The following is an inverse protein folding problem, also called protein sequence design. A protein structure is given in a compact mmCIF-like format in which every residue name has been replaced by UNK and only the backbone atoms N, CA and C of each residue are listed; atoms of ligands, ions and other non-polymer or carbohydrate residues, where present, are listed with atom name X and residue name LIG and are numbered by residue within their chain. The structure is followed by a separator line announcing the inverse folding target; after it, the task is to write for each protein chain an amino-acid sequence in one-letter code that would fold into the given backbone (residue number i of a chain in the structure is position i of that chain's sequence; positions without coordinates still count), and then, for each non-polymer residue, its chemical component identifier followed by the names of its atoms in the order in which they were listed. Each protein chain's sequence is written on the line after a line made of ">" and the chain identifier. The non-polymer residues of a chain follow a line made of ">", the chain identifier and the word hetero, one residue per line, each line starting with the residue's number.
data_IF_554535554110
#
_entry.id   IF_554535554110
#
_cell.length_a   1.000
_cell.length_b   1.000
_cell.length_c   1.000
_cell.angle_alpha   90.00
_cell.angle_beta   90.00
_cell.angle_gamma   90.00
#
_symmetry.space_group_name_H-M   'P 1'
#
loop_
_entity.id
_entity.type
_entity.pdbx_description
1 polymer ?
#
# COMPACT_ATOMS: atom_id res chain seq x y z
N UNK A 1 4.46 73.67 -3.17
CA UNK A 1 3.35 72.65 -3.41
C UNK A 1 4.11 70.90 -3.29
N UNK A 2 3.77 70.99 -2.26
CA UNK A 2 3.02 69.76 -1.79
C UNK A 2 3.98 68.08 -3.02
N UNK A 3 4.51 67.17 -2.48
CA UNK A 3 3.89 66.47 -1.45
C UNK A 3 3.27 65.53 -1.81
N UNK A 4 3.84 64.07 -1.87
CA UNK A 4 2.97 62.52 -2.22
C UNK A 4 3.92 61.42 -2.56
N UNK A 5 4.55 61.15 -1.86
CA UNK A 5 5.06 59.58 -1.99
C UNK A 5 3.91 58.68 -2.03
N UNK A 6 3.43 57.78 -2.82
CA UNK A 6 2.34 56.77 -2.78
C UNK A 6 3.19 55.42 -2.92
N UNK A 7 3.97 55.05 -1.83
CA UNK A 7 3.89 54.18 -0.64
C UNK A 7 2.47 52.90 -1.34
N UNK A 8 2.56 51.94 -2.16
CA UNK A 8 1.29 51.16 -1.65
C UNK A 8 1.59 49.21 -1.51
N UNK A 9 2.34 49.03 0.03
CA UNK A 9 2.07 47.58 -0.11
C UNK A 9 0.67 47.30 0.97
N UNK A 10 0.61 46.27 0.64
CA UNK A 10 -0.57 45.28 1.27
C UNK A 10 -1.31 44.20 0.04
N UNK A 11 -0.78 42.67 0.52
CA UNK A 11 -1.84 41.82 -0.50
C UNK A 11 -0.98 40.60 0.15
N UNK A 12 -0.19 39.86 0.21
CA UNK A 12 -0.33 38.63 0.32
C UNK A 12 -0.74 38.09 -0.20
N UNK A 13 -1.32 37.60 -1.44
CA UNK A 13 -2.03 36.06 -1.57
C UNK A 13 -1.16 34.91 -0.66
N UNK A 14 -1.39 34.54 0.54
CA UNK A 14 -1.51 33.45 0.97
C UNK A 14 -2.04 32.64 0.16
N UNK A 15 -1.75 31.76 -1.01
CA UNK A 15 -1.83 30.64 -1.34
C UNK A 15 -1.93 29.41 0.13
N UNK A 16 -2.43 29.08 0.76
CA UNK A 16 -2.39 27.96 1.20
C UNK A 16 -2.53 26.59 0.73
N UNK A 17 -1.11 26.72 0.57
CA UNK A 17 -1.10 24.92 -0.52
C UNK A 17 -1.61 23.53 0.54
N UNK A 18 -2.91 23.82 0.43
CA UNK A 18 -3.48 22.77 0.76
C UNK A 18 -2.99 21.28 0.65
N UNK A 19 -1.82 20.39 0.85
CA UNK A 19 -1.31 19.41 0.60
C UNK A 19 -2.27 18.82 0.65
N UNK A 20 -3.06 18.40 -0.52
CA UNK A 20 -4.46 17.31 -1.59
C UNK A 20 -3.77 16.00 -0.88
N UNK A 21 -3.74 15.07 0.14
CA UNK A 21 -3.80 14.04 0.92
C UNK A 21 -5.16 14.21 0.23
N UNK A 22 -5.44 12.89 -1.11
CA UNK A 22 -6.62 12.75 -0.83
C UNK A 22 -7.40 11.75 0.15
N UNK A 23 -8.03 12.64 0.93
CA UNK A 23 -8.49 11.76 2.34
C UNK A 23 -10.01 11.07 1.75
N UNK A 24 -9.72 9.88 1.95
CA UNK A 24 -10.43 8.95 1.44
C UNK A 24 -12.02 9.43 1.67
N UNK A 25 -12.58 9.93 1.24
CA UNK A 25 -14.16 10.12 1.81
C UNK A 25 -15.17 8.79 2.32
N UNK A 26 -15.11 8.72 3.44
CA UNK A 26 -15.86 8.02 4.25
C UNK A 26 -17.21 7.32 3.71
N UNK A 27 -17.63 6.35 3.80
CA UNK A 27 -19.57 6.37 3.06
C UNK A 27 -19.67 6.41 4.43
N UNK A 28 -20.86 7.36 4.52
CA UNK A 28 -21.79 7.65 4.95
C UNK A 28 -23.34 7.35 5.26
N UNK A 29 -23.85 6.70 6.14
CA UNK A 29 -25.52 5.98 6.11
C UNK A 29 -25.88 7.02 6.71
N UNK A 30 -27.01 6.73 6.23
CA UNK A 30 -28.39 7.79 6.83
C UNK A 30 -28.65 7.59 8.05
N UNK A 31 -28.19 6.48 8.83
CA UNK A 31 -28.52 6.47 10.32
C UNK A 31 -27.41 7.29 11.40
N UNK A 32 -25.87 7.55 10.73
CA UNK A 32 -24.99 7.90 10.85
C UNK A 32 -25.15 9.51 11.34
N UNK A 33 -26.03 10.13 10.26
CA UNK A 33 -26.65 11.49 10.36
C UNK A 33 -27.47 11.99 11.47
N UNK A 34 -28.40 11.18 11.12
CA UNK A 34 -29.83 10.75 11.80
C UNK A 34 -29.24 10.99 13.70
N UNK A 35 -28.66 9.87 13.88
CA UNK A 35 -27.94 9.80 14.97
C UNK A 35 -27.34 11.49 15.62
N UNK A 36 -26.52 11.72 14.75
CA UNK A 36 -25.80 13.36 15.27
C UNK A 36 -27.00 14.52 15.33
N UNK A 37 -27.97 14.66 14.22
CA UNK A 37 -28.73 15.30 13.74
C UNK A 37 -30.03 15.51 15.49
N UNK A 38 -30.40 14.14 16.05
CA UNK A 38 -30.76 13.84 17.29
C UNK A 38 -30.46 14.78 18.53
N UNK A 39 -28.88 14.56 18.53
CA UNK A 39 -28.16 15.62 19.42
C UNK A 39 -27.95 16.81 19.50
N UNK A 40 -27.92 17.16 18.16
CA UNK A 40 -27.45 18.68 17.66
C UNK A 40 -28.47 18.88 16.27
N UNK A 41 -29.48 19.49 16.92
CA UNK A 41 -30.94 19.58 15.43
C UNK A 41 -30.64 20.97 14.83
N UNK A 42 -29.87 21.80 15.37
CA UNK A 42 -29.12 23.27 14.99
C UNK A 42 -28.42 22.97 13.61
N UNK A 43 -27.45 21.83 13.71
CA UNK A 43 -26.28 21.42 12.68
C UNK A 43 -27.21 20.96 11.53
N UNK A 44 -26.91 21.84 10.26
CA UNK A 44 -27.99 21.31 9.00
C UNK A 44 -27.06 20.28 8.65
N UNK A 45 -27.85 18.97 8.04
CA UNK A 45 -27.57 17.79 7.61
C UNK A 45 -26.25 17.76 6.61
N UNK A 46 -26.04 18.98 5.84
CA UNK A 46 -25.21 19.10 4.97
C UNK A 46 -23.92 19.24 5.35
N UNK A 47 -23.80 19.89 6.69
CA UNK A 47 -22.52 19.76 7.53
C UNK A 47 -22.23 18.80 8.44
N UNK A 48 -23.25 17.62 8.67
CA UNK A 48 -22.91 16.63 9.19
C UNK A 48 -22.51 15.64 8.33
N UNK A 49 -22.94 15.48 7.59
CA UNK A 49 -22.83 14.89 6.08
C UNK A 49 -20.82 15.12 5.23
N UNK A 50 -20.43 16.58 5.77
CA UNK A 50 -19.21 16.52 5.31
C UNK A 50 -18.18 16.40 5.92
N UNK A 51 -18.61 15.94 7.37
CA UNK A 51 -17.86 15.73 9.04
C UNK A 51 -17.90 14.43 8.53
N UNK A 52 -18.80 13.67 8.84
CA UNK A 52 -18.75 12.30 8.70
C UNK A 52 -17.97 11.48 7.49
N UNK A 53 -18.07 12.46 6.46
CA UNK A 53 -17.33 11.65 5.06
C UNK A 53 -15.50 12.46 5.33
N UNK A 54 -15.18 12.98 6.57
CA UNK A 54 -14.05 13.53 6.92
C UNK A 54 -13.82 12.45 8.29
N UNK A 55 -13.98 12.23 9.09
CA UNK A 55 -13.69 11.57 10.14
C UNK A 55 -14.16 10.08 10.18
N UNK A 56 -15.30 9.86 9.62
CA UNK A 56 -15.58 8.37 9.33
C UNK A 56 -16.63 7.62 10.47
N UNK A 57 -16.71 8.49 11.51
CA UNK A 57 -17.48 8.30 12.78
C UNK A 57 -18.20 9.26 12.95
N UNK A 58 -18.98 9.01 13.89
CA UNK A 58 -20.30 9.76 14.78
C UNK A 58 -19.72 9.98 15.88
N UNK A 59 -19.16 9.16 16.89
CA UNK A 59 -18.76 10.07 17.78
C UNK A 59 -17.13 11.24 17.85
N UNK A 60 -16.44 10.90 16.90
CA UNK A 60 -15.75 12.24 15.98
C UNK A 60 -16.13 12.98 15.75
N UNK A 61 -17.13 12.88 15.28
CA UNK A 61 -18.53 14.23 14.90
C UNK A 61 -18.77 14.86 15.40
N UNK A 62 -19.27 13.83 16.47
CA UNK A 62 -20.06 14.87 18.03
C UNK A 62 -18.73 15.50 18.82
N UNK A 63 -17.75 15.20 19.20
CA UNK A 63 -16.58 16.07 19.66
C UNK A 63 -16.51 17.04 19.00
N UNK A 64 -16.12 16.99 17.43
CA UNK A 64 -16.15 18.37 16.79
C UNK A 64 -17.16 19.11 16.99
N UNK A 65 -18.21 18.94 16.79
CA UNK A 65 -19.64 19.24 17.09
C UNK A 65 -19.27 20.41 18.25
N UNK A 66 -19.25 19.08 19.22
CA UNK A 66 -18.91 20.26 20.97
C UNK A 66 -17.80 21.20 20.58
N UNK A 67 -16.70 20.85 20.63
CA UNK A 67 -15.69 21.89 20.48
C UNK A 67 -16.09 23.63 19.62
N UNK A 68 -16.25 23.29 18.87
CA UNK A 68 -16.56 24.37 17.45
C UNK A 68 -17.62 25.11 17.71
N UNK A 69 -18.58 24.39 18.65
CA UNK A 69 -19.76 25.10 18.41
C UNK A 69 -21.01 24.84 17.38
N UNK A 70 -21.00 23.67 16.33
CA UNK A 70 -21.12 23.52 15.31
C UNK A 70 -19.62 22.60 14.46
N UNK A 71 -20.79 22.40 13.08
CA UNK A 71 -19.66 22.03 12.44
C UNK A 71 -19.59 23.00 10.90
N UNK A 72 -18.21 22.97 9.94
CA UNK A 72 -17.68 24.24 9.30
C UNK A 72 -18.55 23.32 8.35
N UNK A 73 -19.78 24.06 7.31
CA UNK A 73 -20.25 23.95 6.30
C UNK A 73 -19.09 24.06 5.11
N UNK A 74 -19.33 22.80 4.11
CA UNK A 74 -18.82 22.31 3.28
C UNK A 74 -18.95 23.38 2.10
N UNK A 75 -18.22 23.56 1.36
CA UNK A 75 -18.37 24.81 0.31
C UNK A 75 -19.32 24.00 -0.51
N UNK A 76 -20.02 25.20 -1.17
CA UNK A 76 -21.24 24.82 -2.01
C UNK A 76 -20.95 24.34 -3.43
N UNK A 77 -20.84 22.21 -3.33
CA UNK A 77 -21.06 21.92 -4.57
C UNK A 77 -21.49 22.55 -5.85
N UNK A 78 -20.69 23.35 -6.75
CA UNK A 78 -21.39 23.20 -7.43
C UNK A 78 -22.41 21.82 -8.25
N UNK A 79 -23.79 22.27 -8.21
CA UNK A 79 -24.51 21.53 -8.98
C UNK A 79 -24.42 20.91 -10.31
N UNK A 80 -23.66 19.76 -10.87
CA UNK A 80 -23.52 18.91 -11.61
C UNK A 80 -25.23 18.87 -11.84
N UNK A 81 -25.67 18.88 -13.00
CA UNK A 81 -27.32 18.89 -13.57
C UNK A 81 -26.79 17.42 -14.17
N UNK A 82 -27.51 16.32 -13.83
CA UNK A 82 -27.03 15.44 -15.09
C UNK A 82 -27.18 15.48 -16.71
N UNK A 83 -26.24 14.75 -17.12
CA UNK A 83 -25.92 15.41 -18.67
C UNK A 83 -26.02 13.22 -18.89
N UNK A 84 -26.93 13.14 -19.35
CA UNK A 84 -26.78 11.09 -20.28
C UNK A 84 -25.82 11.02 -20.38
N UNK A 85 -25.25 10.20 -20.06
CA UNK A 85 -24.87 8.61 -20.28
C UNK A 85 -24.16 8.97 -21.21
N UNK A 86 -22.99 9.59 -21.33
CA UNK A 86 -21.58 9.41 -22.44
C UNK A 86 -20.58 8.56 -21.92
N UNK A 87 -20.83 7.72 -22.93
CA UNK A 87 -19.40 6.40 -22.40
C UNK A 87 -17.69 7.54 -22.22
N UNK A 88 -17.48 7.65 -20.70
CA UNK A 88 -16.37 8.24 -20.28
C UNK A 88 -15.40 7.13 -20.59
N UNK A 89 -14.57 6.74 -21.94
CA UNK A 89 -13.12 6.39 -22.15
C UNK A 89 -12.50 6.97 -20.89
N UNK A 90 -11.39 5.75 -19.91
CA UNK A 90 -10.79 6.32 -18.72
C UNK A 90 -9.98 6.69 -19.68
N UNK A 91 -9.67 8.06 -19.97
CA UNK A 91 -8.32 8.86 -20.14
C UNK A 91 -7.39 8.88 -18.67
N UNK A 92 -6.56 7.64 -18.95
CA UNK A 92 -5.49 7.93 -17.92
C UNK A 92 -4.65 9.30 -17.93
N UNK A 93 -5.35 10.33 -16.94
CA UNK A 93 -5.02 11.00 -16.11
C UNK A 93 -3.65 10.99 -16.32
N UNK A 94 -2.33 11.11 -17.07
CA UNK A 94 -1.20 11.34 -16.75
C UNK A 94 -0.95 12.65 -16.12
N UNK A 95 -0.99 12.32 -14.92
CA UNK A 95 -0.35 12.90 -13.89
C UNK A 95 1.47 13.29 -14.18
N UNK A 96 1.75 14.01 -14.53
CA UNK A 96 3.37 13.60 -14.89
C UNK A 96 3.93 13.39 -13.44
N UNK A 97 4.34 12.34 -13.04
CA UNK A 97 4.55 11.84 -11.85
C UNK A 97 6.30 12.54 -12.44
N UNK A 98 6.85 13.05 -11.35
CA UNK A 98 8.14 13.62 -11.38
C UNK A 98 8.95 12.29 -11.64
N UNK A 99 9.84 12.32 -12.70
CA UNK A 99 10.67 11.99 -14.02
C UNK A 99 11.79 11.54 -12.88
N UNK A 100 11.32 9.99 -11.89
CA UNK A 100 12.26 9.76 -11.00
C UNK A 100 12.21 8.11 -11.75
N UNK A 101 13.13 7.67 -12.36
CA UNK A 101 13.29 6.26 -12.89
C UNK A 101 13.04 5.34 -11.56
N UNK A 102 14.18 5.36 -10.60
CA UNK A 102 13.61 4.64 -9.39
C UNK A 102 13.51 5.47 -8.16
N UNK A 103 12.40 4.75 -7.25
CA UNK A 103 12.89 5.25 -5.79
C UNK A 103 13.86 5.61 -5.47
N UNK A 104 15.57 5.16 -5.46
CA UNK A 104 16.86 5.37 -4.93
C UNK A 104 16.98 6.72 -5.30
N UNK A 105 16.88 7.07 -6.60
CA UNK A 105 17.15 8.60 -6.96
C UNK A 105 16.19 9.61 -6.40
N UNK A 106 15.00 8.93 -6.14
CA UNK A 106 13.81 9.88 -5.51
C UNK A 106 14.61 10.37 -4.45
N UNK A 107 14.44 9.10 -3.44
CA UNK A 107 15.38 9.55 -2.43
C UNK A 107 16.96 9.29 -1.73
N UNK A 108 17.11 9.48 -2.58
CA UNK A 108 19.05 10.08 -2.67
C UNK A 108 19.14 8.97 -1.42
N UNK A 109 19.27 7.86 -2.10
CA UNK A 109 19.45 6.58 -1.06
C UNK A 109 20.80 6.21 -1.30
N UNK A 110 21.90 5.60 -0.53
CA UNK A 110 23.24 4.54 -0.84
C UNK A 110 22.69 3.42 -0.61
N UNK A 111 23.37 2.65 -2.09
CA UNK A 111 22.95 1.42 -2.72
C UNK A 111 23.71 0.49 -1.73
N UNK A 112 24.67 1.02 -1.49
CA UNK A 112 25.98 0.22 -0.66
C UNK A 112 25.81 0.02 0.49
N UNK A 113 24.63 0.76 1.19
CA UNK A 113 24.43 1.03 2.83
C UNK A 113 23.40 -0.50 3.04
N UNK A 114 24.40 -1.86 3.77
CA UNK A 114 23.76 -2.52 4.07
C UNK A 114 22.38 -2.34 5.11
N UNK A 115 21.16 -2.53 4.68
CA UNK A 115 20.33 -2.06 5.47
C UNK A 115 19.75 -3.85 6.17
N UNK A 116 20.87 -4.58 6.77
CA UNK A 116 20.66 -4.95 7.68
C UNK A 116 20.02 -5.20 9.58
N UNK A 117 19.67 -3.67 9.56
CA UNK A 117 19.20 -3.56 10.94
C UNK A 117 17.85 -2.82 10.68
N UNK A 118 16.97 -3.32 11.03
CA UNK A 118 15.35 -3.00 10.61
C UNK A 118 15.00 -2.18 11.75
N UNK A 119 14.94 -0.58 11.43
CA UNK A 119 14.34 0.22 12.37
C UNK A 119 13.52 0.56 13.35
N UNK A 120 13.26 0.28 14.55
CA UNK A 120 12.09 0.74 15.09
C UNK A 120 11.15 0.78 14.85
N UNK A 121 9.59 0.38 14.81
CA UNK A 121 8.56 0.48 14.41
C UNK A 121 7.85 0.79 15.46
N UNK A 122 8.38 1.79 16.17
CA UNK A 122 7.95 3.07 17.61
C UNK A 122 8.24 4.18 16.76
N UNK A 123 7.38 4.95 16.89
CA UNK A 123 6.89 6.65 16.97
C UNK A 123 7.43 7.55 18.12
N UNK A 124 8.39 8.12 17.45
CA UNK A 124 9.14 8.93 18.83
C UNK A 124 8.19 10.45 19.12
N UNK A 125 8.32 11.21 20.13
CA UNK A 125 7.30 11.91 20.32
C UNK A 125 7.49 13.56 20.11
N UNK A 126 9.08 13.03 19.76
CA UNK A 126 9.96 14.47 18.95
C UNK A 126 10.06 14.52 17.30
N UNK A 127 9.35 15.70 16.87
CA UNK A 127 9.11 15.84 15.44
C UNK A 127 10.74 15.37 14.57
N UNK A 128 11.71 16.04 15.14
CA UNK A 128 13.16 15.90 14.56
C UNK A 128 13.32 14.34 14.32
N UNK A 129 13.35 13.65 15.08
CA UNK A 129 13.57 12.25 15.68
C UNK A 129 12.92 10.91 15.05
N UNK A 130 11.42 11.43 14.70
CA UNK A 130 10.48 11.17 13.97
C UNK A 130 10.83 11.03 12.92
N UNK A 131 11.11 12.18 12.39
CA UNK A 131 11.10 12.38 10.75
C UNK A 131 12.70 11.72 9.97
N UNK A 132 13.65 11.29 10.82
CA UNK A 132 15.08 10.69 10.71
C UNK A 132 14.05 9.07 11.04
N UNK A 133 13.54 8.77 11.62
CA UNK A 133 13.10 7.17 11.86
C UNK A 133 11.76 7.12 10.53
N UNK A 134 11.25 7.87 10.35
CA UNK A 134 10.95 7.42 8.97
C UNK A 134 11.57 7.61 7.54
N UNK A 135 12.39 8.32 7.60
CA UNK A 135 13.56 8.28 6.42
C UNK A 135 14.38 7.19 6.45
N UNK A 136 15.01 7.12 7.71
CA UNK A 136 15.41 5.26 7.72
C UNK A 136 14.51 3.82 7.19
N UNK A 137 13.39 4.35 7.94
CA UNK A 137 12.17 3.24 7.82
C UNK A 137 12.04 3.07 6.30
N UNK A 138 11.90 4.08 5.29
CA UNK A 138 11.85 4.00 3.92
C UNK A 138 12.95 3.50 3.19
N UNK A 139 14.15 4.31 3.60
CA UNK A 139 15.69 3.60 2.93
C UNK A 139 15.38 2.02 3.09
N UNK A 140 15.01 1.21 4.52
CA UNK A 140 15.66 0.23 4.80
C UNK A 140 14.42 -0.79 4.08
N UNK A 141 13.33 -0.25 3.83
CA UNK A 141 12.24 -0.58 2.72
C UNK A 141 12.49 -0.65 1.44
N UNK A 142 13.14 0.16 1.23
CA UNK A 142 13.79 0.56 -0.86
C UNK A 142 14.63 -0.66 -0.41
N UNK A 143 15.79 -0.54 -0.12
CA UNK A 143 16.92 -1.38 -0.30
C UNK A 143 16.68 -2.93 0.02
N UNK A 144 15.17 -3.30 1.20
CA UNK A 144 14.80 -4.74 0.77
C UNK A 144 14.14 -4.68 0.03
N UNK A 145 13.15 -4.18 -0.50
CA UNK A 145 12.77 -4.27 -1.95
C UNK A 145 13.50 -4.43 -3.16
N UNK A 146 14.51 -3.51 -3.14
CA UNK A 146 15.61 -3.82 -3.83
C UNK A 146 16.49 -5.30 -4.29
N UNK A 147 16.77 -5.84 -2.88
CA UNK A 147 17.27 -7.13 -2.42
C UNK A 147 16.36 -8.47 -3.36
N UNK A 148 15.27 -7.86 -2.79
CA UNK A 148 14.40 -9.24 -2.89
C UNK A 148 13.73 -9.26 -4.60
N UNK A 149 13.88 -8.25 -5.63
CA UNK A 149 13.66 -7.39 -6.93
C UNK A 149 14.76 -8.35 -7.59
N UNK A 150 16.40 -8.39 -7.46
CA UNK A 150 17.32 -9.02 -7.84
C UNK A 150 17.28 -10.30 -7.60
N UNK A 151 17.02 -11.04 -6.71
CA UNK A 151 16.67 -12.58 -6.40
C UNK A 151 15.53 -13.03 -7.27
N UNK A 152 14.64 -12.01 -7.37
CA UNK A 152 13.61 -12.70 -8.21
C UNK A 152 13.70 -13.14 -9.70
N UNK A 153 14.48 -11.39 -10.07
CA UNK A 153 14.95 -11.57 -11.49
C UNK A 153 16.02 -12.83 -11.60
N UNK A 154 17.40 -13.13 -10.76
CA UNK A 154 17.94 -14.43 -10.43
C UNK A 154 17.07 -15.63 -10.63
N UNK A 155 16.25 -15.63 -10.10
CA UNK A 155 15.37 -16.68 -10.05
C UNK A 155 14.67 -17.17 -11.29
N UNK A 156 13.85 -15.71 -12.19
CA UNK A 156 13.63 -16.28 -13.28
C UNK A 156 14.33 -16.44 -14.50
N UNK A 157 15.34 -16.12 -14.57
CA UNK A 157 16.74 -16.83 -15.63
C UNK A 157 16.83 -17.83 -15.31
N UNK A 158 16.76 -18.17 -13.83
CA UNK A 158 17.22 -19.75 -13.70
C UNK A 158 15.97 -20.96 -14.52
N UNK A 159 14.76 -20.44 -14.05
CA UNK A 159 13.57 -21.07 -14.77
C UNK A 159 12.98 -20.86 -16.55
N UNK A 160 14.34 -19.79 -16.61
CA UNK A 160 13.75 -19.82 -18.10
C UNK A 160 15.13 -20.71 -18.94
N UNK A 161 16.00 -21.10 -18.15
CA UNK A 161 16.78 -21.96 -18.94
C UNK A 161 16.81 -23.47 -19.11
N UNK A 162 15.95 -23.50 -17.78
CA UNK A 162 15.83 -25.22 -17.92
C UNK A 162 14.70 -25.87 -18.67
N UNK A 163 14.25 -24.91 -19.73
CA UNK A 163 12.90 -25.69 -20.44
C UNK A 163 13.32 -26.11 -22.07
N UNK A 164 14.75 -25.80 -22.26
CA UNK A 164 15.68 -26.37 -23.79
C UNK A 164 16.61 -27.26 -23.54
N UNK A 165 16.23 -28.14 -22.48
CA UNK A 165 17.50 -29.42 -22.66
C UNK A 165 16.97 -30.58 -21.81
N UNK A 166 16.07 -31.64 -22.78
CA UNK A 166 16.16 -33.01 -22.67
C UNK A 166 17.51 -33.76 -22.47
N UNK A 167 18.06 -34.13 -21.56
CA UNK A 167 19.05 -35.48 -22.05
C UNK A 167 17.57 -36.35 -21.13
N UNK A 168 17.17 -37.86 -21.83
CA UNK A 168 17.14 -38.69 -21.55
C UNK A 168 18.72 -39.87 -21.13
N UNK A 169 18.28 -39.89 -19.96
CA UNK A 169 19.32 -41.22 -19.46
C UNK A 169 18.47 -41.95 -18.20
N UNK A 170 18.39 -43.48 -18.90
CA UNK A 170 17.99 -44.12 -18.05
C UNK A 170 19.63 -44.92 -17.30
N UNK A 171 18.86 -44.84 -15.88
CA UNK A 171 19.56 -45.71 -14.58
C UNK A 171 18.58 -46.68 -13.74
N UNK A 172 18.79 -47.92 -13.68
CA UNK A 172 17.87 -48.82 -13.04
C UNK A 172 18.19 -48.47 -11.58
N UNK A 173 17.27 -49.22 -10.60
CA UNK A 173 16.74 -48.89 -9.68
C UNK A 173 17.54 -49.31 -8.03
N UNK A 174 18.11 -48.53 -7.31
CA UNK A 174 18.85 -49.04 -5.86
C UNK A 174 17.60 -48.53 -5.14
N UNK A 175 17.56 -49.61 -3.90
CA UNK A 175 16.25 -49.34 -3.29
C UNK A 175 17.01 -49.13 -1.75
N UNK A 176 16.28 -47.46 -1.62
CA UNK A 176 16.82 -46.98 -0.39
C UNK A 176 15.32 -46.18 -0.12
N UNK A 177 14.92 -47.40 1.34
CA UNK A 177 13.42 -46.48 1.21
C UNK A 177 13.13 -44.52 1.45
N UNK A 178 12.46 -44.25 0.56
CA UNK A 178 12.48 -42.65 0.52
C UNK A 178 10.79 -43.14 1.28
N UNK A 179 10.67 -41.90 2.63
CA UNK A 179 9.96 -41.88 3.38
C UNK A 179 8.89 -40.62 2.66
N UNK A 180 7.75 -40.89 2.08
CA UNK A 180 6.99 -39.94 1.63
C UNK A 180 6.37 -38.87 2.72
N UNK A 181 6.18 -37.31 1.73
CA UNK A 181 5.53 -36.33 2.39
C UNK A 181 4.65 -37.29 3.76
N UNK A 182 3.60 -37.64 2.89
CA UNK A 182 2.39 -38.39 3.57
C UNK A 182 2.76 -39.30 4.78
N UNK A 183 4.06 -39.56 5.28
CA UNK A 183 3.86 -40.51 6.73
C UNK A 183 5.47 -39.92 7.57
N UNK A 184 5.83 -38.99 6.88
CA UNK A 184 6.75 -37.99 7.97
C UNK A 184 5.82 -37.07 8.93
N UNK A 185 6.27 -36.64 10.23
CA UNK A 185 5.85 -36.80 11.43
C UNK A 185 5.72 -35.17 11.64
N UNK A 186 4.77 -34.10 11.83
CA UNK A 186 4.90 -33.24 11.89
C UNK A 186 6.24 -32.59 12.50
N UNK A 187 6.72 -32.62 13.82
CA UNK A 187 8.10 -32.51 14.31
C UNK A 187 9.24 -32.60 12.70
N UNK A 188 9.19 -33.95 11.94
CA UNK A 188 10.34 -33.88 11.13
C UNK A 188 9.87 -32.62 9.89
N UNK A 189 8.72 -32.41 9.68
CA UNK A 189 8.66 -31.42 8.19
C UNK A 189 9.22 -30.40 9.03
N UNK A 190 8.96 -29.58 10.26
CA UNK A 190 9.59 -28.48 10.45
C UNK A 190 11.05 -28.49 10.97
N UNK A 191 11.80 -29.50 10.55
CA UNK A 191 13.36 -29.36 11.23
C UNK A 191 13.69 -29.50 9.75
N UNK A 192 12.85 -29.73 8.51
CA UNK A 192 13.57 -29.42 7.44
C UNK A 192 13.23 -27.71 6.70
N UNK A 193 14.55 -27.34 6.03
CA UNK A 193 14.86 -26.06 5.66
C UNK A 193 13.17 -26.03 4.28
N UNK A 194 12.86 -24.68 4.07
CA UNK A 194 11.86 -24.41 3.47
C UNK A 194 12.08 -25.13 1.73
N UNK A 195 13.35 -25.23 0.90
CA UNK A 195 14.23 -25.62 -0.26
C UNK A 195 13.23 -27.08 -0.12
N UNK A 196 14.17 -27.59 1.03
CA UNK A 196 13.55 -29.41 0.78
C UNK A 196 12.55 -29.67 1.22
N UNK A 197 11.72 -28.67 1.77
CA UNK A 197 9.87 -29.44 2.10
C UNK A 197 9.16 -29.04 0.37
N UNK A 198 9.82 -28.11 -0.25
CA UNK A 198 9.38 -27.19 -1.76
C UNK A 198 9.27 -28.75 -2.92
N UNK A 199 11.12 -29.46 -2.62
CA UNK A 199 11.49 -30.40 -2.96
C UNK A 199 10.48 -31.45 -3.21
N UNK A 200 9.81 -31.85 -1.82
CA UNK A 200 9.39 -32.88 -1.49
C UNK A 200 8.42 -32.96 -2.11
N UNK A 201 7.68 -31.54 -1.96
CA UNK A 201 6.03 -31.53 -2.84
C UNK A 201 6.08 -31.32 -3.78
N UNK A 202 6.79 -31.27 -4.43
CA UNK A 202 6.88 -31.46 -5.86
C UNK A 202 7.57 -32.75 -6.38
N UNK A 203 8.36 -33.79 -5.97
CA UNK A 203 8.00 -34.94 -5.93
C UNK A 203 6.93 -35.88 -5.85
N UNK A 204 6.45 -35.51 -4.76
CA UNK A 204 5.06 -35.96 -4.60
C UNK A 204 4.31 -35.77 -5.53
N UNK A 205 3.72 -34.42 -6.11
CA UNK A 205 3.13 -34.01 -7.35
C UNK A 205 3.47 -34.82 -8.21
N UNK A 206 4.61 -35.15 -9.20
CA UNK A 206 5.46 -35.96 -9.95
C UNK A 206 4.45 -37.27 -10.03
N UNK A 207 4.62 -37.99 -8.77
CA UNK A 207 4.50 -39.31 -8.40
C UNK A 207 3.27 -39.57 -8.63
N UNK A 208 1.90 -38.83 -8.26
CA UNK A 208 0.95 -38.42 -8.04
C UNK A 208 -0.24 -38.32 -9.64
N UNK A 209 0.98 -37.72 -10.66
CA UNK A 209 0.43 -37.55 -11.44
C UNK A 209 1.33 -38.57 -12.77
N UNK A 210 1.93 -39.14 -12.29
CA UNK A 210 2.80 -40.44 -12.83
C UNK A 210 1.84 -41.85 -13.15
N UNK A 211 1.87 -41.65 -12.00
CA UNK A 211 0.81 -42.94 -11.14
C UNK A 211 -0.68 -43.01 -12.11
N UNK A 212 -0.94 -42.24 -12.51
CA UNK A 212 -2.58 -42.32 -13.28
C UNK A 212 -2.53 -42.86 -14.81
N UNK A 213 -1.33 -43.07 -15.44
CA UNK A 213 -1.37 -43.75 -16.59
C UNK A 213 -1.15 -45.25 -17.16
N UNK A 214 -1.32 -46.37 -16.43
CA UNK A 214 -1.23 -47.58 -16.09
C UNK A 214 -2.01 -48.53 -15.57
N UNK A 215 -2.92 -48.79 -16.47
CA UNK A 215 -4.04 -49.44 -15.55
C UNK A 215 -4.10 -50.77 -16.97
N UNK A 216 -3.75 -52.30 -16.30
CA UNK A 216 -4.40 -53.66 -16.97
C UNK A 216 -5.84 -53.56 -17.33
#
# INVERSE_FOLDING_TARGET
>A
MLGGSQNNQHGQRRSTTATGVRRMAHRVTPQMIEMVRAMFPDIPTAAIQADLQRTGSVETTVDNALRDGGLPLPPPMASQQGSPNSNAQSSPNSRKSPSHPNLVQRYKIDVQQDADQEPPKVWDANPDKRQEMLRKRKEFMVLQARKKLMEQQRKKQQEGSSTSSAPASLIAPTEEEDKTFEVMSVEELNALSPEQRRDQMLQALEKRTGSSNSNP
#
